data_IF_916387796564
#
_entry.id   IF_916387796564
#
_cell.length_a   1.000
_cell.length_b   1.000
_cell.length_c   1.000
_cell.angle_alpha   90.00
_cell.angle_beta   90.00
_cell.angle_gamma   90.00
#
_symmetry.space_group_name_H-M   'P 1'
#
loop_
_entity.id
_entity.type
_entity.pdbx_description
1 polymer ?
#
# COMPACT_ATOMS: atom_id res chain seq x y z
N UNK A 1 -11.49 2.46 7.91
CA UNK A 1 -10.33 3.28 7.76
C UNK A 1 -10.52 4.65 6.98
N UNK A 2 -11.16 5.32 5.94
CA UNK A 2 -11.18 6.25 5.35
C UNK A 2 -12.24 7.04 5.69
N UNK A 3 -12.77 7.28 5.88
CA UNK A 3 -14.05 7.55 7.36
C UNK A 3 -13.60 8.08 8.20
N UNK A 4 -12.56 7.73 8.71
CA UNK A 4 -12.32 7.69 10.43
C UNK A 4 -10.62 8.53 10.24
N UNK A 5 -9.97 8.47 9.39
CA UNK A 5 -8.87 9.26 8.63
C UNK A 5 -9.21 11.02 8.06
N UNK A 6 -10.57 11.16 6.99
CA UNK A 6 -11.18 12.36 7.19
C UNK A 6 -11.79 12.99 8.31
N UNK A 7 -12.52 11.99 9.30
CA UNK A 7 -13.08 12.93 10.47
C UNK A 7 -12.55 13.39 11.57
N UNK A 8 -11.36 12.44 12.43
CA UNK A 8 -11.08 12.64 13.08
C UNK A 8 -8.91 12.91 13.24
N UNK A 9 -8.86 12.81 12.24
CA UNK A 9 -7.22 12.49 11.90
C UNK A 9 -6.93 13.45 10.94
N UNK A 10 -7.80 14.24 10.37
CA UNK A 10 -7.44 15.19 9.07
C UNK A 10 -6.41 14.38 7.93
N UNK A 11 -6.71 13.50 7.59
CA UNK A 11 -5.81 12.03 7.05
C UNK A 11 -4.42 12.23 7.33
N UNK A 12 -3.74 12.68 8.56
CA UNK A 12 -2.25 12.68 8.69
C UNK A 12 -1.81 11.28 10.02
N UNK A 13 -2.83 10.79 10.11
CA UNK A 13 -2.53 9.31 11.37
C UNK A 13 -1.68 8.72 10.75
N UNK A 14 -0.51 8.03 11.39
CA UNK A 14 0.28 6.82 10.52
C UNK A 14 -0.18 5.57 10.62
N UNK A 15 -0.55 5.32 11.24
CA UNK A 15 -1.17 4.14 12.14
C UNK A 15 -2.26 3.89 11.51
N UNK A 16 -3.61 4.74 11.69
CA UNK A 16 -4.57 4.95 10.90
C UNK A 16 -4.60 4.31 8.94
N UNK A 17 -3.18 5.10 8.68
CA UNK A 17 -3.14 4.94 7.04
C UNK A 17 -2.20 3.67 7.31
N UNK A 18 -1.71 3.11 8.24
CA UNK A 18 -0.40 1.38 8.33
C UNK A 18 -1.70 0.39 7.94
N UNK A 19 -2.77 0.75 8.97
CA UNK A 19 -4.04 -0.43 8.82
C UNK A 19 -4.79 -0.04 7.55
N UNK A 20 -4.69 0.61 6.90
CA UNK A 20 -5.80 0.98 5.47
C UNK A 20 -4.83 0.62 4.23
N UNK A 21 -3.74 0.71 4.80
CA UNK A 21 -2.29 0.17 3.80
C UNK A 21 -2.04 -1.91 3.72
N UNK A 22 -2.72 -2.01 4.95
CA UNK A 22 -3.03 -3.31 5.44
C UNK A 22 -3.77 -3.96 4.69
N UNK A 23 -5.30 -3.45 4.91
CA UNK A 23 -6.08 -3.63 4.07
C UNK A 23 -6.42 -4.10 2.22
N UNK A 24 -5.57 -2.63 2.01
CA UNK A 24 -5.41 -2.76 0.87
C UNK A 24 -4.28 -4.30 -0.01
N UNK A 25 -3.65 -4.77 1.26
CA UNK A 25 -2.48 -5.26 0.71
C UNK A 25 -3.26 -7.12 1.00
N UNK A 26 -3.97 -7.00 1.73
CA UNK A 26 -4.94 -8.25 2.07
C UNK A 26 -5.66 -8.27 0.51
N UNK A 27 -6.18 -7.50 0.37
CA UNK A 27 -7.33 -7.42 -0.56
C UNK A 27 -6.17 -7.21 -1.97
N UNK A 28 -4.91 -7.44 -2.56
CA UNK A 28 -4.31 -7.47 -3.50
C UNK A 28 -4.20 -6.29 -4.52
N UNK A 29 -4.57 -5.26 -3.95
CA UNK A 29 -4.88 -3.75 -4.41
C UNK A 29 -3.18 -3.14 -4.20
N UNK A 30 -2.39 -3.79 -4.87
CA UNK A 30 -1.35 -3.16 -4.69
C UNK A 30 -0.45 -1.87 -5.02
N UNK A 31 -1.25 -0.81 -5.95
CA UNK A 31 -1.19 0.26 -6.32
C UNK A 31 -2.13 0.93 -5.22
N UNK A 32 -2.85 1.03 -4.86
CA UNK A 32 -3.30 1.43 -3.48
C UNK A 32 -2.83 1.01 -2.35
N UNK A 33 -2.46 0.37 -2.09
CA UNK A 33 -1.25 -0.44 -1.19
C UNK A 33 0.04 0.37 -1.04
N UNK A 34 0.53 0.51 -1.99
CA UNK A 34 1.78 1.30 -2.28
C UNK A 34 1.53 2.81 -2.10
N UNK A 35 0.27 3.52 -2.82
CA UNK A 35 0.48 5.04 -2.56
C UNK A 35 0.03 5.52 -0.60
N UNK A 36 -0.83 4.41 -0.19
CA UNK A 36 -1.48 4.89 1.13
C UNK A 36 0.23 4.65 1.89
N UNK A 37 1.02 3.68 1.76
CA UNK A 37 2.46 3.72 2.73
C UNK A 37 3.24 4.51 2.38
N UNK A 38 3.13 5.16 0.93
CA UNK A 38 3.97 6.43 0.80
C UNK A 38 3.55 7.32 1.55
N UNK A 39 2.11 7.64 1.34
CA UNK A 39 1.99 9.06 2.22
C UNK A 39 2.28 8.64 3.58
N UNK A 40 2.03 7.54 4.13
CA UNK A 40 2.76 7.57 5.78
C UNK A 40 4.10 7.32 5.99
N UNK A 41 4.91 7.20 4.94
CA UNK A 41 6.39 7.41 5.13
C UNK A 41 6.71 8.95 4.99
N UNK A 42 6.17 9.47 4.54
CA UNK A 42 6.12 11.25 3.87
C UNK A 42 5.97 11.97 4.87
N UNK A 43 4.57 11.32 6.31
CA UNK A 43 4.44 11.89 7.19
C UNK A 43 5.09 11.36 8.43
N UNK A 44 5.68 9.82 8.48
CA UNK A 44 6.81 9.36 9.55
C UNK A 44 7.94 8.92 8.69
N UNK A 45 8.97 10.04 8.52
CA UNK A 45 10.08 9.30 7.34
C UNK A 45 10.95 8.38 8.29
N UNK A 46 11.04 8.86 9.77
CA UNK A 46 11.60 8.41 10.74
C UNK A 46 11.11 6.59 10.56
N UNK A 47 10.18 6.94 10.41
CA UNK A 47 9.67 4.85 10.83
C UNK A 47 10.20 4.03 9.72
N UNK A 48 11.44 3.14 10.06
CA UNK A 48 11.56 2.20 8.88
C UNK A 48 10.78 1.55 8.75
N UNK A 49 9.29 0.64 9.51
CA UNK A 49 8.71 -0.37 9.43
C UNK A 49 7.64 -0.25 8.32
N UNK A 50 7.23 1.35 8.28
CA UNK A 50 6.87 1.56 6.76
C UNK A 50 7.63 1.73 5.98
N UNK A 51 8.95 1.82 5.91
CA UNK A 51 9.70 1.50 4.07
C UNK A 51 9.74 -0.31 4.37
N UNK A 52 9.87 -1.05 5.29
CA UNK A 52 10.03 -2.58 5.36
C UNK A 52 8.80 -3.07 4.44
N UNK A 53 7.65 -2.52 4.62
CA UNK A 53 6.01 -2.73 4.53
C UNK A 53 5.91 -2.12 2.83
N UNK A 54 6.36 -1.43 2.88
CA UNK A 54 6.81 -0.57 0.87
C UNK A 54 7.43 -1.29 0.46
N UNK A 55 8.50 -2.24 0.94
CA UNK A 55 9.33 -2.55 0.23
C UNK A 55 8.45 -4.11 -0.32
N UNK A 56 8.09 -4.86 0.57
CA UNK A 56 7.50 -6.16 0.67
C UNK A 56 6.14 -6.22 -0.07
N UNK A 57 5.41 -4.79 -0.24
CA UNK A 57 4.12 -5.05 -0.49
C UNK A 57 4.49 -4.74 -2.33
N UNK A 58 5.60 -3.44 -2.77
CA UNK A 58 6.15 -4.00 -4.14
C UNK A 58 7.04 -5.00 -4.55
N UNK A 59 7.54 -5.55 -3.68
CA UNK A 59 7.81 -7.03 -4.32
C UNK A 59 6.86 -7.94 -4.60
N UNK A 60 5.65 -7.95 -3.41
CA UNK A 60 4.67 -8.54 -4.13
C UNK A 60 3.76 -8.38 -5.86
N UNK A 61 4.15 -7.02 -5.58
CA UNK A 61 3.39 -6.23 -6.85
C UNK A 61 4.07 -6.53 -8.10
N UNK A 62 5.45 -6.91 -8.12
CA UNK A 62 6.03 -7.29 -8.81
C UNK A 62 5.90 -8.25 -9.13
N UNK A 63 5.96 -9.37 -8.63
CA UNK A 63 5.67 -11.06 -8.39
C UNK A 63 4.26 -11.37 -9.14
N UNK A 64 3.33 -10.67 -8.34
CA UNK A 64 1.97 -10.81 -9.27
C UNK A 64 1.60 -10.13 -10.51
N UNK A 65 2.56 -9.71 -10.73
CA UNK A 65 2.80 -8.55 -12.11
C UNK A 65 3.50 -10.43 -13.23
N UNK A 66 4.46 -10.48 -12.74
CA UNK A 66 5.25 -11.33 -13.98
C UNK A 66 4.88 -12.39 -13.46
N UNK A 67 4.00 -13.29 -13.06
CA UNK A 67 2.95 -14.23 -12.72
C UNK A 67 2.53 -14.61 -13.45
N UNK A 68 1.32 -13.37 -13.90
CA UNK A 68 0.13 -13.59 -14.81
C UNK A 68 0.45 -13.88 -16.29
N UNK A 69 -0.26 -14.88 -16.46
CA UNK A 69 0.22 -14.96 -18.30
C UNK A 69 0.20 -14.23 -19.00
N UNK A 70 1.57 -14.26 -19.52
CA UNK A 70 1.46 -13.22 -20.82
C UNK A 70 0.38 -13.32 -21.38
N UNK A 71 -0.30 -12.88 -22.07
CA UNK A 71 -1.50 -11.98 -22.98
C UNK A 71 -0.41 -12.76 -24.35
N UNK A 72 -0.34 -13.46 -24.95
CA UNK A 72 -0.24 -13.88 -26.11
C UNK A 72 -1.07 -13.32 -26.86
N UNK A 73 -0.66 -12.28 -28.01
CA UNK A 73 -1.26 -11.50 -29.22
C UNK A 73 -2.08 -12.61 -30.20
N UNK A 74 -2.13 -13.60 -29.92
CA UNK A 74 -3.06 -14.51 -30.77
C UNK A 74 -4.27 -14.97 -29.42
N UNK A 75 -5.04 -14.68 -29.51
CA UNK A 75 -7.01 -14.65 -30.06
C UNK A 75 -7.65 -13.15 -29.66
#
# INVERSE_FOLDING_TARGET
YRNCLRKFHYGTDTQVLLYLARTHYEAEQWQDCKKTLLRAIHLAPSNYTLRFDAGVAMQKFSSSTLQKPKRSADE
#
